data_IF_041561322025
#
_entry.id   IF_041561322025
#
_cell.length_a   1.000
_cell.length_b   1.000
_cell.length_c   1.000
_cell.angle_alpha   90.00
_cell.angle_beta   90.00
_cell.angle_gamma   90.00
#
_symmetry.space_group_name_H-M   'P 1'
#
loop_
_entity.id
_entity.type
_entity.pdbx_description
1 polymer ?
#
# COMPACT_ATOMS: atom_id res chain seq x y z
N UNK A 1 -16.85 31.80 44.27
CA UNK A 1 -16.02 30.33 43.99
C UNK A 1 -16.72 29.45 44.34
N UNK A 2 -17.14 28.80 42.87
CA UNK A 2 -17.76 27.57 42.35
C UNK A 2 -16.70 26.39 42.40
N UNK A 3 -16.44 25.25 43.37
CA UNK A 3 -15.70 24.63 43.15
C UNK A 3 -16.49 22.93 42.14
N UNK A 4 -16.25 22.49 41.14
CA UNK A 4 -16.64 21.20 40.30
C UNK A 4 -15.62 20.14 40.71
N UNK A 5 -16.49 19.37 41.16
CA UNK A 5 -15.89 17.92 41.40
C UNK A 5 -15.76 16.87 40.11
N UNK A 6 -15.01 16.67 39.65
CA UNK A 6 -14.67 15.44 38.85
C UNK A 6 -15.29 14.30 39.13
N UNK A 7 -16.06 13.37 38.45
CA UNK A 7 -16.32 12.06 38.63
C UNK A 7 -15.44 10.89 37.69
N UNK A 8 -14.66 10.33 38.77
CA UNK A 8 -14.18 9.34 37.63
C UNK A 8 -15.11 7.95 37.90
N UNK A 9 -15.71 7.54 36.48
CA UNK A 9 -16.41 6.51 36.43
C UNK A 9 -15.46 5.30 36.41
N UNK A 10 -15.02 4.67 37.10
CA UNK A 10 -14.50 3.15 37.34
C UNK A 10 -15.08 2.16 36.45
N UNK A 11 -15.10 1.94 35.49
CA UNK A 11 -16.10 -0.03 35.30
C UNK A 11 -14.61 -0.71 35.31
N UNK A 12 -14.96 -1.48 36.46
CA UNK A 12 -14.77 -2.88 36.43
C UNK A 12 -14.64 -3.67 36.12
N UNK A 13 -14.13 -4.16 34.73
CA UNK A 13 -14.49 -5.47 33.96
C UNK A 13 -14.10 -6.40 34.71
N UNK A 14 -14.64 -7.81 35.00
CA UNK A 14 -14.54 -8.72 35.54
C UNK A 14 -13.37 -9.79 34.48
N UNK A 15 -11.92 -9.70 34.35
CA UNK A 15 -11.44 -10.86 34.08
C UNK A 15 -12.28 -12.37 34.22
N UNK A 16 -12.64 -13.17 33.62
CA UNK A 16 -12.43 -14.31 33.71
C UNK A 16 -11.61 -14.57 32.33
N UNK A 17 -10.91 -15.48 33.46
CA UNK A 17 -9.84 -16.22 32.88
C UNK A 17 -9.84 -17.23 31.43
N UNK A 18 -9.19 -16.05 30.14
CA UNK A 18 -9.44 -17.15 28.88
C UNK A 18 -7.86 -17.63 28.80
N UNK A 19 -8.30 -18.79 28.25
CA UNK A 19 -6.97 -19.57 27.66
C UNK A 19 -5.69 -18.47 27.21
N UNK A 20 -4.70 -18.64 27.88
CA UNK A 20 -3.96 -17.66 27.27
C UNK A 20 -3.75 -17.61 25.67
N UNK A 21 -4.45 -16.46 25.39
CA UNK A 21 -4.11 -15.51 24.07
C UNK A 21 -2.92 -15.25 23.87
N UNK A 22 -1.92 -15.33 23.31
CA UNK A 22 -0.68 -14.43 22.77
C UNK A 22 -0.52 -13.66 21.90
N UNK A 23 0.30 -12.66 22.36
CA UNK A 23 -0.10 -11.43 21.63
C UNK A 23 1.55 -11.20 21.11
N UNK A 24 1.34 -10.61 20.08
CA UNK A 24 2.78 -11.08 18.87
C UNK A 24 2.77 -9.17 18.45
N UNK A 25 4.34 -8.93 18.45
CA UNK A 25 4.77 -7.64 17.66
C UNK A 25 5.83 -7.79 16.61
N UNK A 26 5.41 -7.70 15.44
CA UNK A 26 6.24 -8.07 14.46
C UNK A 26 6.93 -6.85 13.60
N UNK A 27 8.05 -7.21 12.27
CA UNK A 27 8.42 -5.89 11.42
C UNK A 27 9.10 -6.22 10.57
N UNK A 28 9.38 -5.83 8.99
CA UNK A 28 9.05 -6.48 8.03
C UNK A 28 9.91 -5.67 7.04
N UNK A 29 10.36 -5.72 6.19
CA UNK A 29 10.43 -5.44 4.37
C UNK A 29 9.97 -6.64 3.78
N UNK A 30 8.90 -5.73 2.49
CA UNK A 30 8.50 -5.67 2.08
C UNK A 30 8.32 -5.23 0.64
N UNK A 31 7.43 -5.42 -0.65
CA UNK A 31 7.46 -4.80 -1.72
C UNK A 31 6.74 -3.87 -1.54
N UNK A 32 5.97 -3.51 -0.46
CA UNK A 32 5.56 -2.18 -0.53
C UNK A 32 6.18 -1.39 0.84
N UNK A 33 6.73 -1.49 1.39
CA UNK A 33 7.56 -0.59 2.17
C UNK A 33 8.06 -1.61 3.51
N UNK A 34 8.59 -1.04 4.21
CA UNK A 34 8.85 -1.44 5.85
C UNK A 34 7.75 -1.00 6.92
N UNK A 35 7.48 -2.15 7.13
CA UNK A 35 5.81 -2.33 7.79
C UNK A 35 6.62 -2.57 9.28
N UNK A 36 5.72 -2.55 10.69
CA UNK A 36 5.85 -3.15 11.64
C UNK A 36 4.30 -3.18 12.23
N UNK A 37 3.62 -4.43 12.94
CA UNK A 37 2.57 -4.91 13.43
C UNK A 37 2.29 -5.75 14.45
N UNK A 38 1.15 -5.49 14.61
CA UNK A 38 0.82 -6.12 15.86
C UNK A 38 -0.47 -7.53 15.79
N UNK A 39 -0.28 -8.54 16.62
CA UNK A 39 -0.94 -9.95 16.07
C UNK A 39 -1.89 -10.29 17.06
N UNK A 40 -2.65 -10.54 16.99
CA UNK A 40 -3.46 -11.07 18.45
C UNK A 40 -4.08 -12.62 18.17
N UNK A 41 -3.48 -13.43 19.19
CA UNK A 41 -4.31 -15.00 18.66
C UNK A 41 -5.99 -15.05 19.44
N UNK A 42 -6.81 -15.17 18.39
CA UNK A 42 -8.12 -15.48 19.11
C UNK A 42 -8.22 -16.48 18.96
N UNK A 43 -7.88 -17.60 18.69
CA UNK A 43 -7.69 -18.98 18.96
C UNK A 43 -6.67 -20.09 18.38
N UNK A 44 -6.36 -21.20 18.40
CA UNK A 44 -5.32 -21.98 17.85
C UNK A 44 -5.26 -22.20 16.40
N UNK A 45 -6.37 -21.29 15.70
CA UNK A 45 -6.18 -21.31 14.12
C UNK A 45 -6.47 -20.76 13.60
N UNK A 46 -6.51 -19.28 14.45
CA UNK A 46 -7.36 -17.99 14.20
C UNK A 46 -5.92 -16.83 14.64
N UNK A 47 -5.78 -15.77 13.77
CA UNK A 47 -4.89 -14.63 14.30
C UNK A 47 -5.83 -13.46 13.74
N UNK A 48 -5.91 -12.36 14.29
CA UNK A 48 -5.96 -10.81 13.94
C UNK A 48 -4.60 -10.09 13.85
N UNK A 49 -4.35 -9.48 13.03
CA UNK A 49 -3.54 -8.65 12.61
C UNK A 49 -3.96 -7.04 12.04
N UNK A 50 -2.70 -6.09 12.69
CA UNK A 50 -2.87 -4.54 12.25
C UNK A 50 -1.40 -4.22 12.34
N UNK A 51 -1.30 -3.79 10.81
CA UNK A 51 -0.10 -3.58 10.53
C UNK A 51 0.02 -2.12 9.86
N UNK A 52 1.09 -1.44 10.10
CA UNK A 52 1.30 -0.07 9.68
C UNK A 52 2.92 -0.04 8.23
N UNK A 53 2.74 0.12 7.41
CA UNK A 53 3.71 -0.51 6.33
C UNK A 53 4.34 1.06 5.32
N UNK A 54 5.55 1.67 5.50
CA UNK A 54 5.47 2.87 4.67
C UNK A 54 6.56 2.61 3.66
N UNK A 55 6.84 3.75 2.92
CA UNK A 55 8.12 3.65 2.15
C UNK A 55 7.95 5.05 1.00
N UNK A 56 9.10 5.89 0.50
CA UNK A 56 8.94 6.82 -0.12
C UNK A 56 10.56 6.44 -0.94
N UNK A 57 10.18 6.83 -2.11
CA UNK A 57 11.52 6.75 -3.23
C UNK A 57 11.29 7.93 -4.13
N UNK A 58 12.34 8.98 -4.40
CA UNK A 58 12.69 10.00 -5.32
C UNK A 58 13.31 9.35 -6.41
N UNK A 59 13.26 9.78 -7.33
CA UNK A 59 14.06 9.63 -8.81
C UNK A 59 13.94 10.15 -10.26
N UNK A 60 15.14 10.66 -10.29
CA UNK A 60 14.88 11.25 -11.72
C UNK A 60 15.86 10.36 -13.26
N UNK A 61 15.26 10.82 -13.58
CA UNK A 61 15.79 9.62 -15.62
C UNK A 61 15.25 10.21 -16.49
N UNK A 62 16.23 9.60 -17.82
CA UNK A 62 15.64 10.00 -18.79
C UNK A 62 15.07 8.97 -19.82
N UNK A 63 14.09 9.27 -20.69
CA UNK A 63 13.42 7.75 -21.08
C UNK A 63 13.42 8.48 -22.60
N UNK A 64 14.09 8.05 -23.61
CA UNK A 64 14.05 8.99 -24.99
C UNK A 64 14.25 10.63 -24.58
N UNK A 65 13.19 11.09 -25.32
CA UNK A 65 13.40 12.78 -25.39
C UNK A 65 12.75 13.66 -23.60
N UNK A 66 12.97 12.85 -23.08
CA UNK A 66 11.97 13.09 -21.71
C UNK A 66 12.76 12.77 -20.52
N UNK A 67 13.13 14.25 -19.50
CA UNK A 67 13.35 13.84 -19.01
C UNK A 67 12.50 13.45 -17.53
N UNK A 68 12.34 12.54 -16.72
CA UNK A 68 11.30 12.38 -15.46
C UNK A 68 12.10 12.79 -13.96
N UNK A 69 11.17 13.13 -13.33
CA UNK A 69 11.36 12.98 -12.19
C UNK A 69 10.38 12.70 -11.91
N UNK A 70 10.17 11.09 -10.87
CA UNK A 70 9.45 10.64 -10.21
C UNK A 70 9.14 10.41 -8.64
N UNK A 71 8.44 10.18 -8.09
CA UNK A 71 7.95 10.13 -6.84
C UNK A 71 6.95 9.13 -6.54
N UNK A 72 7.50 7.88 -5.75
CA UNK A 72 6.52 6.95 -5.42
C UNK A 72 6.38 7.26 -3.54
N UNK A 73 5.22 6.97 -3.23
CA UNK A 73 4.74 7.33 -1.86
C UNK A 73 4.09 6.49 -1.40
N UNK A 74 4.26 5.22 -0.32
CA UNK A 74 3.70 3.96 -0.29
C UNK A 74 3.37 4.20 1.45
N UNK A 75 2.13 4.55 2.10
CA UNK A 75 1.74 4.32 3.18
C UNK A 75 -0.13 4.04 3.27
N UNK A 76 0.40 3.26 3.99
CA UNK A 76 -1.30 2.17 4.35
C UNK A 76 -0.90 1.77 5.67
N UNK A 77 -2.01 1.56 6.56
CA UNK A 77 -2.02 0.34 7.39
C UNK A 77 -2.77 -0.70 6.73
N UNK A 78 -3.06 -1.89 7.15
CA UNK A 78 -3.64 -3.04 7.05
C UNK A 78 -4.29 -3.56 8.37
N UNK A 79 -5.22 -4.39 8.04
CA UNK A 79 -6.12 -5.42 8.69
C UNK A 79 -6.20 -6.60 7.98
N UNK A 80 -5.95 -7.75 8.78
CA UNK A 80 -5.53 -8.81 8.68
C UNK A 80 -6.12 -10.11 9.26
N UNK A 81 -7.07 -11.00 8.89
CA UNK A 81 -7.21 -12.50 9.35
C UNK A 81 -6.59 -13.44 8.65
N UNK A 82 -5.94 -14.43 9.59
CA UNK A 82 -4.55 -15.50 9.01
C UNK A 82 -6.06 -16.63 9.49
N UNK A 83 -5.88 -17.87 8.71
CA UNK A 83 -6.07 -18.86 9.17
C UNK A 83 -5.28 -19.52 9.02
N UNK A 84 -4.86 -20.40 9.81
CA UNK A 84 -4.16 -22.08 10.00
C UNK A 84 -4.87 -23.34 9.93
N UNK A 85 -4.83 -23.69 9.01
CA UNK A 85 -5.66 -24.81 8.85
C UNK A 85 -4.78 -26.22 9.64
N UNK A 86 -3.72 -26.39 9.17
CA UNK A 86 -3.33 -27.63 10.36
C UNK A 86 -1.77 -27.09 10.92
N UNK A 87 -1.83 -26.29 12.41
CA UNK A 87 -0.51 -25.14 12.64
C UNK A 87 -0.23 -26.28 13.80
N UNK A 88 -0.62 -27.50 13.92
CA UNK A 88 0.29 -28.95 13.95
C UNK A 88 1.11 -29.83 13.10
N UNK A 89 0.72 -29.67 11.99
CA UNK A 89 1.59 -30.10 10.94
C UNK A 89 2.08 -28.87 9.78
N UNK A 90 1.75 -27.70 9.79
CA UNK A 90 2.18 -27.06 8.88
C UNK A 90 2.21 -25.38 8.97
N UNK A 91 2.89 -24.70 9.32
CA UNK A 91 3.05 -23.49 10.18
C UNK A 91 2.47 -22.15 8.96
N UNK A 92 2.01 -23.13 8.00
CA UNK A 92 1.25 -21.99 6.77
C UNK A 92 0.05 -21.46 7.39
N UNK A 93 -0.61 -20.06 7.16
CA UNK A 93 -1.81 -19.51 6.95
C UNK A 93 -2.33 -19.10 5.61
N UNK A 94 -3.41 -18.96 5.53
CA UNK A 94 -4.13 -18.18 4.76
C UNK A 94 -4.59 -16.87 4.88
N UNK A 95 -4.21 -15.54 4.54
CA UNK A 95 -4.71 -14.30 5.02
C UNK A 95 -5.93 -13.55 4.23
N UNK A 96 -6.52 -13.06 4.89
CA UNK A 96 -7.99 -12.18 4.17
C UNK A 96 -7.64 -10.56 4.98
N UNK A 97 -7.21 -9.75 4.26
CA UNK A 97 -7.97 -8.56 4.85
C UNK A 97 -8.18 -7.45 3.99
N UNK A 98 -7.59 -5.96 4.55
CA UNK A 98 -8.44 -4.90 3.83
C UNK A 98 -6.70 -3.60 4.03
N UNK A 99 -5.93 -3.30 3.18
CA UNK A 99 -4.96 -2.19 3.38
C UNK A 99 -5.95 -1.06 3.07
N UNK A 100 -5.66 0.23 3.85
CA UNK A 100 -6.04 1.06 4.10
C UNK A 100 -5.08 2.28 4.17
N UNK A 101 -4.92 3.11 2.99
CA UNK A 101 -4.23 4.26 2.77
C UNK A 101 -4.05 5.24 1.41
N UNK A 102 -2.86 5.80 1.27
CA UNK A 102 -2.71 6.67 0.65
C UNK A 102 -1.34 6.47 -0.93
N UNK A 103 -1.54 4.90 -0.76
CA UNK A 103 -0.46 4.46 -1.92
C UNK A 103 -0.59 5.16 -3.51
N UNK A 104 1.07 6.05 -3.80
CA UNK A 104 0.67 6.92 -4.79
C UNK A 104 1.71 6.91 -5.62
N UNK A 105 1.89 7.12 -6.74
CA UNK A 105 3.45 7.72 -7.82
C UNK A 105 2.91 8.59 -8.21
N UNK A 106 3.55 9.80 -8.54
CA UNK A 106 3.82 10.81 -9.53
C UNK A 106 4.71 10.65 -10.11
N UNK A 107 4.80 11.37 -11.43
CA UNK A 107 5.97 11.99 -12.24
C UNK A 107 6.02 13.52 -12.72
N UNK A 108 6.61 14.27 -13.12
CA UNK A 108 6.95 15.29 -13.55
C UNK A 108 7.69 14.79 -15.07
N UNK A 109 6.99 14.92 -16.26
CA UNK A 109 8.41 15.09 -17.67
C UNK A 109 7.92 15.90 -18.47
N UNK A 110 9.30 16.70 -18.78
CA UNK A 110 10.14 17.83 -19.08
C UNK A 110 10.63 17.37 -20.04
N UNK A 111 10.43 18.02 -21.10
CA UNK A 111 11.25 17.48 -22.70
C UNK A 111 12.83 18.15 -23.02
N UNK A 112 13.64 17.48 -22.89
CA UNK A 112 14.72 17.55 -23.47
C UNK A 112 15.35 18.31 -25.05
N UNK A 113 13.78 18.42 -25.99
CA UNK A 113 14.25 18.56 -27.03
C UNK A 113 13.41 19.73 -27.58
N UNK A 114 12.32 20.13 -26.82
CA UNK A 114 11.64 21.07 -27.00
C UNK A 114 10.66 20.98 -27.50
N UNK A 115 10.23 19.67 -27.82
CA UNK A 115 8.73 18.84 -28.20
C UNK A 115 8.33 17.98 -27.16
N UNK A 116 6.68 17.72 -27.28
CA UNK A 116 6.40 16.59 -26.11
C UNK A 116 5.74 15.58 -27.16
N UNK A 117 5.68 14.14 -27.28
CA UNK A 117 5.33 13.74 -28.58
C UNK A 117 3.33 12.89 -27.74
N UNK A 118 2.21 13.18 -28.46
CA UNK A 118 1.09 12.91 -27.18
C UNK A 118 -0.01 12.52 -28.52
N UNK A 119 0.24 10.96 -27.82
CA UNK A 119 -0.86 9.94 -29.36
C UNK A 119 -0.27 10.47 -30.35
N UNK A 120 1.24 10.15 -30.55
CA UNK A 120 1.85 10.28 -31.77
C UNK A 120 1.86 11.73 -32.64
N UNK A 121 1.08 12.76 -32.09
CA UNK A 121 1.16 14.13 -32.30
C UNK A 121 2.57 14.76 -31.48
N UNK A 122 3.14 15.36 -32.50
CA UNK A 122 4.72 16.26 -32.02
C UNK A 122 4.26 17.66 -31.59
N UNK A 123 4.56 18.45 -30.30
CA UNK A 123 3.76 19.70 -30.47
C UNK A 123 5.18 20.34 -29.18
N UNK A 124 4.82 21.67 -29.77
CA UNK A 124 6.40 22.28 -28.81
C UNK A 124 6.08 22.65 -27.19
N UNK A 125 6.96 22.18 -26.36
CA UNK A 125 6.65 22.34 -25.13
C UNK A 125 5.98 23.73 -24.84
N UNK A 126 6.71 25.06 -25.02
CA UNK A 126 6.96 26.05 -24.37
C UNK A 126 7.28 26.01 -23.78
N UNK A 127 8.11 25.79 -22.94
CA UNK A 127 9.22 25.44 -21.82
C UNK A 127 7.97 24.96 -20.92
N UNK A 128 6.83 24.77 -20.43
CA UNK A 128 6.14 23.56 -19.67
C UNK A 128 6.45 22.33 -19.42
N UNK A 129 6.03 21.74 -18.50
CA UNK A 129 6.26 20.35 -17.99
C UNK A 129 4.53 19.88 -17.83
N UNK A 130 4.25 18.07 -18.00
CA UNK A 130 3.80 17.50 -17.92
C UNK A 130 3.55 16.72 -16.76
N UNK A 131 2.37 16.82 -15.83
CA UNK A 131 2.33 15.91 -15.02
C UNK A 131 1.22 14.76 -15.36
N UNK A 132 1.35 13.02 -14.42
CA UNK A 132 0.72 12.66 -14.31
C UNK A 132 0.62 12.00 -12.98
N UNK A 133 -0.09 11.51 -12.10
CA UNK A 133 -0.16 10.50 -11.10
C UNK A 133 -1.42 9.57 -11.04
N UNK A 134 -0.54 8.66 -10.74
CA UNK A 134 -1.59 7.28 -10.28
C UNK A 134 -1.45 7.13 -8.86
N UNK A 135 -2.61 6.84 -8.41
CA UNK A 135 -3.32 6.56 -7.11
C UNK A 135 -4.09 5.77 -6.87
N UNK A 136 -3.27 4.98 -5.58
CA UNK A 136 -4.89 3.33 -5.36
C UNK A 136 -5.72 4.05 -4.58
N UNK A 137 -6.91 2.77 -4.88
CA UNK A 137 -8.01 3.58 -4.07
C UNK A 137 -7.80 3.01 -2.25
N UNK A 138 -8.21 4.44 -1.61
CA UNK A 138 -7.94 4.15 -0.29
C UNK A 138 -8.56 2.78 0.40
N UNK A 139 -9.28 2.10 0.29
CA UNK A 139 -9.23 0.27 0.45
C UNK A 139 -9.15 -0.41 -0.40
N UNK A 140 -8.01 -1.54 -0.29
CA UNK A 140 -8.08 -2.61 -0.89
C UNK A 140 -7.86 -4.06 -0.14
N UNK A 141 -8.67 -4.71 -0.82
CA UNK A 141 -9.11 -6.14 -0.62
C UNK A 141 -7.57 -6.55 -0.52
N UNK A 142 -7.06 -7.41 0.27
CA UNK A 142 -6.04 -8.57 0.43
C UNK A 142 -6.43 -10.06 0.60
N UNK A 143 -5.37 -10.84 0.06
CA UNK A 143 -5.07 -11.96 0.22
C UNK A 143 -4.34 -12.63 -0.37
N UNK A 144 -3.87 -13.64 0.68
CA UNK A 144 -2.44 -13.95 0.69
C UNK A 144 -2.28 -15.76 1.04
N UNK A 145 -1.38 -15.65 1.67
CA UNK A 145 -0.63 -17.25 1.95
C UNK A 145 0.84 -16.63 2.81
N UNK A 146 1.03 -17.39 4.01
CA UNK A 146 1.89 -17.09 4.76
C UNK A 146 2.58 -18.30 5.38
N UNK A 147 4.10 -18.11 5.94
CA UNK A 147 4.94 -18.92 7.38
C UNK A 147 4.84 -17.90 8.09
N UNK A 148 4.66 -18.63 9.35
CA UNK A 148 4.80 -17.78 10.42
C UNK A 148 3.90 -17.35 11.11
N UNK A 149 4.12 -16.71 12.13
CA UNK A 149 2.65 -15.43 12.88
C UNK A 149 2.22 -16.83 13.77
N UNK A 150 2.55 -17.97 13.89
CA UNK A 150 1.82 -19.56 14.52
C UNK A 150 1.63 -19.15 16.20
N UNK A 151 0.37 -19.13 16.48
CA UNK A 151 -0.33 -18.85 17.16
C UNK A 151 0.56 -19.94 18.77
N UNK A 152 1.31 -20.98 18.47
CA UNK A 152 1.82 -22.07 19.13
C UNK A 152 2.72 -21.61 20.37
N UNK A 153 3.56 -20.82 19.92
CA UNK A 153 5.29 -20.74 20.39
C UNK A 153 5.33 -19.08 20.39
N UNK A 154 5.57 -19.10 21.50
CA UNK A 154 6.25 -17.84 22.41
C UNK A 154 7.50 -18.11 21.78
N UNK A 155 8.38 -16.76 21.71
CA UNK A 155 9.73 -15.78 21.49
C UNK A 155 9.88 -15.35 20.14
N UNK A 156 11.23 -15.11 19.76
CA UNK A 156 11.48 -15.00 18.53
C UNK A 156 11.13 -15.35 17.75
N UNK A 157 10.57 -15.50 16.32
CA UNK A 157 10.79 -16.34 14.98
C UNK A 157 10.75 -15.22 13.38
N UNK A 158 10.63 -15.79 12.41
CA UNK A 158 10.44 -15.22 11.26
C UNK A 158 9.22 -15.10 11.01
N UNK A 159 9.21 -14.83 9.77
CA UNK A 159 7.99 -14.64 9.02
C UNK A 159 7.96 -14.43 7.42
N UNK A 160 6.95 -14.79 6.40
CA UNK A 160 7.34 -15.07 5.21
C UNK A 160 5.56 -14.24 4.73
N UNK A 161 5.12 -13.43 4.05
CA UNK A 161 3.69 -13.47 3.66
C UNK A 161 3.94 -13.05 2.05
N UNK A 162 3.16 -13.53 1.57
CA UNK A 162 2.90 -13.36 -0.26
C UNK A 162 1.74 -13.23 -0.44
N UNK A 163 1.26 -12.30 -1.23
CA UNK A 163 -0.19 -12.44 -1.85
C UNK A 163 -0.66 -11.14 -2.59
N UNK A 164 -1.61 -10.42 -2.97
CA UNK A 164 -2.25 -10.10 -3.69
C UNK A 164 -3.08 -8.76 -3.14
N UNK A 165 -2.74 -7.58 -3.40
CA UNK A 165 -4.29 -6.37 -3.33
C UNK A 165 -4.81 -6.12 -4.64
N UNK A 166 -6.14 -5.60 -4.29
CA UNK A 166 -7.31 -5.58 -5.31
C UNK A 166 -7.27 -3.74 -5.20
N UNK A 167 -7.18 -3.11 -6.10
CA UNK A 167 -7.42 -1.96 -5.88
C UNK A 167 -7.31 -1.55 -7.42
N UNK A 168 -7.90 -0.56 -8.54
CA UNK A 168 -7.88 -0.37 -9.60
C UNK A 168 -7.49 1.42 -9.15
N UNK A 169 -5.95 1.91 -9.51
CA UNK A 169 -5.45 2.86 -9.84
C UNK A 169 -6.48 4.34 -10.42
N UNK A 170 -6.56 5.27 -9.81
CA UNK A 170 -7.24 6.75 -10.47
C UNK A 170 -6.41 7.21 -11.29
N UNK A 171 -5.94 7.73 -12.50
CA UNK A 171 -4.84 8.24 -12.97
C UNK A 171 -5.28 9.72 -13.46
N UNK A 172 -4.18 10.64 -13.06
CA UNK A 172 -4.57 12.23 -13.40
C UNK A 172 -3.42 12.79 -13.79
N UNK A 173 -3.97 13.12 -15.08
CA UNK A 173 -3.55 13.66 -16.42
C UNK A 173 -3.32 15.35 -16.17
N UNK A 174 -2.13 16.11 -15.75
CA UNK A 174 -2.70 17.35 -16.07
C UNK A 174 -1.41 17.76 -16.96
N UNK A 175 -2.04 17.90 -18.30
CA UNK A 175 -1.42 18.74 -19.62
C UNK A 175 -1.46 20.67 -19.61
N UNK A 176 -0.47 20.90 -19.55
CA UNK A 176 -0.52 22.66 -19.87
C UNK A 176 -1.49 23.20 -21.06
N UNK A 177 -2.32 23.99 -21.20
CA UNK A 177 -3.28 24.58 -21.56
C UNK A 177 -3.04 24.59 -23.32
N UNK A 178 -1.76 24.87 -23.36
CA UNK A 178 -1.06 25.34 -24.76
C UNK A 178 -0.70 24.23 -25.48
N UNK A 179 -0.12 23.36 -24.62
CA UNK A 179 -0.35 21.77 -24.61
C UNK A 179 -1.09 21.19 -25.37
N UNK A 180 -2.15 21.34 -24.92
CA UNK A 180 -3.77 21.00 -25.14
C UNK A 180 -4.28 21.42 -26.46
N UNK A 181 -3.88 22.83 -26.58
CA UNK A 181 -4.55 23.33 -27.82
C UNK A 181 -4.16 23.09 -28.88
N UNK A 182 -2.35 22.76 -28.94
CA UNK A 182 -1.43 22.14 -29.40
C UNK A 182 -1.95 20.83 -30.53
N UNK A 183 -1.88 19.92 -29.41
CA UNK A 183 -2.06 18.82 -29.56
C UNK A 183 -3.72 18.15 -30.17
N UNK A 184 -4.52 19.10 -29.47
CA UNK A 184 -6.09 18.55 -29.50
C UNK A 184 -6.17 17.90 -28.54
N UNK A 185 -7.27 18.04 -27.80
CA UNK A 185 -8.22 17.83 -26.49
C UNK A 185 -8.31 15.88 -26.53
N UNK A 186 -8.82 15.67 -27.79
CA UNK A 186 -9.05 13.91 -28.35
C UNK A 186 -7.48 13.37 -28.40
N UNK A 187 -6.23 14.07 -28.67
CA UNK A 187 -5.00 13.23 -28.45
C UNK A 187 -4.54 12.99 -26.99
N UNK A 188 -5.04 14.23 -26.21
CA UNK A 188 -4.65 14.38 -24.57
C UNK A 188 -5.72 13.46 -23.71
N UNK A 189 -7.02 13.04 -24.33
CA UNK A 189 -7.72 12.24 -24.20
C UNK A 189 -7.44 10.61 -24.52
N UNK A 190 -6.45 10.54 -25.44
CA UNK A 190 -6.36 9.68 -25.94
C UNK A 190 -5.14 8.68 -25.24
N UNK A 191 -4.08 9.93 -25.58
CA UNK A 191 -2.76 9.65 -24.02
C UNK A 191 -2.58 9.20 -22.70
N UNK A 192 -3.63 9.91 -22.02
CA UNK A 192 -4.90 9.50 -20.75
C UNK A 192 -5.06 8.44 -20.28
N UNK A 193 -5.76 7.72 -21.70
CA UNK A 193 -7.04 6.41 -21.37
C UNK A 193 -5.37 5.26 -21.69
N UNK A 194 -4.67 5.58 -22.75
CA UNK A 194 -3.16 4.66 -22.49
C UNK A 194 -2.62 4.36 -20.78
N UNK A 195 -2.44 6.05 -20.45
CA UNK A 195 -1.99 6.01 -19.21
C UNK A 195 -3.00 5.38 -18.05
N UNK A 196 -3.87 5.73 -17.97
CA UNK A 196 -5.11 4.38 -17.14
C UNK A 196 -4.99 3.16 -17.63
N UNK A 197 -4.84 2.60 -18.74
CA UNK A 197 -4.59 1.43 -19.21
C UNK A 197 -3.36 0.54 -18.72
N UNK A 198 -2.14 1.55 -18.64
CA UNK A 198 -1.21 0.60 -17.67
C UNK A 198 -1.00 0.96 -16.57
N UNK A 199 -1.96 2.17 -15.76
CA UNK A 199 -2.04 1.83 -14.36
C UNK A 199 -3.00 0.50 -14.02
N UNK A 200 -4.18 0.04 -15.09
CA UNK A 200 -4.90 -0.44 -14.59
C UNK A 200 -4.30 -1.96 -14.50
N UNK A 201 -3.18 -2.14 -15.27
CA UNK A 201 -2.26 -3.70 -14.97
C UNK A 201 -1.88 -3.39 -13.43
N UNK A 202 -1.88 -2.64 -12.69
CA UNK A 202 -1.62 -2.53 -11.57
C UNK A 202 -2.61 -3.05 -10.34
N UNK A 203 -3.97 -3.13 -10.98
CA UNK A 203 -5.47 -3.37 -10.43
C UNK A 203 -5.17 -4.33 -9.43
N UNK A 204 -4.05 -5.70 -9.73
CA UNK A 204 -3.84 -6.84 -9.13
C UNK A 204 -2.06 -6.30 -8.30
N UNK A 205 -2.12 -5.78 -7.75
CA UNK A 205 -1.19 -5.32 -6.81
C UNK A 205 -0.04 -6.57 -5.77
N UNK A 206 1.38 -7.47 -6.31
CA UNK A 206 1.69 -8.71 -5.82
C UNK A 206 2.22 -7.65 -4.63
N UNK A 207 2.12 -8.43 -3.23
CA UNK A 207 2.65 -7.66 -2.00
C UNK A 207 3.58 -9.47 -1.71
N UNK A 208 4.86 -9.20 -1.55
CA UNK A 208 5.80 -10.37 -0.73
C UNK A 208 6.47 -9.79 0.20
N UNK A 209 6.05 -9.88 1.71
CA UNK A 209 6.95 -9.36 3.42
C UNK A 209 7.90 -10.29 3.37
N UNK A 210 8.68 -10.14 4.07
CA UNK A 210 9.55 -11.07 4.87
C UNK A 210 10.17 -10.05 6.29
N UNK A 211 10.17 -11.01 7.21
CA UNK A 211 10.37 -10.20 8.50
C UNK A 211 10.69 -11.09 10.11
N UNK A 212 10.65 -10.42 11.21
CA UNK A 212 10.56 -11.43 12.41
C UNK A 212 9.40 -10.85 12.75
N UNK A 213 9.27 -11.61 14.20
CA UNK A 213 8.16 -11.73 14.87
C UNK A 213 8.77 -11.81 16.70
N UNK A 214 7.81 -11.16 17.19
CA UNK A 214 8.59 -11.55 18.88
C UNK A 214 6.45 -12.01 19.56
N UNK A 215 6.20 -13.17 19.91
CA UNK A 215 5.50 -13.92 20.74
C UNK A 215 5.57 -13.52 21.87
N UNK A 216 4.91 -13.18 22.94
CA UNK A 216 4.86 -13.37 24.35
C UNK A 216 3.32 -13.56 24.99
#
# INVERSE_FOLDING_TARGET
MKMKWAGYLVILMSFAAQPSRADEIYGGVATDGIGLGYGHAVTRYANLRAEFDGFALSRSFNAGDLHYDAHLDLYHGGLFADLFPAPSVVPFHLTAGLIIGGDNIDATATSMTGTYRINGVTVPTGGETIHAKAKFPVVRPYFGLGFGHNPSHRGLSAFFDAGVAFGKPHVDFDVPQNIVAAAGQSNVDAEEANLRDKANRLRFYPIVKIGATYRF
#
